data_IF_336674946194
#
_entry.id   IF_336674946194
#
_cell.length_a   1.000
_cell.length_b   1.000
_cell.length_c   1.000
_cell.angle_alpha   90.00
_cell.angle_beta   90.00
_cell.angle_gamma   90.00
#
_symmetry.space_group_name_H-M   'P 1'
#
loop_
_entity.id
_entity.type
_entity.pdbx_description
1 polymer ?
#
# COMPACT_ATOMS: atom_id res chain seq x y z
N UNK A 1 34.93 6.84 -3.49
CA UNK A 1 34.06 7.89 -4.43
C UNK A 1 32.95 7.31 -4.07
N UNK A 2 31.96 8.40 -4.12
CA UNK A 2 30.20 8.23 -4.26
C UNK A 2 29.83 7.56 -5.04
N UNK A 3 28.80 6.41 -4.62
CA UNK A 3 28.34 5.91 -5.63
C UNK A 3 26.86 6.33 -5.75
N UNK A 4 26.54 6.65 -7.03
CA UNK A 4 25.57 7.60 -7.28
C UNK A 4 24.66 7.14 -9.07
N UNK A 5 23.50 6.58 -8.74
CA UNK A 5 22.92 5.72 -9.62
C UNK A 5 21.43 6.92 -10.26
N UNK A 6 21.44 6.92 -11.29
CA UNK A 6 19.73 7.44 -11.90
C UNK A 6 19.03 5.95 -12.58
N UNK A 7 17.86 5.48 -11.87
CA UNK A 7 16.82 4.85 -12.65
C UNK A 7 16.09 5.77 -12.92
N UNK A 8 15.71 5.13 -14.69
CA UNK A 8 14.61 5.76 -15.10
C UNK A 8 13.38 4.69 -14.70
N UNK A 9 12.33 5.51 -14.22
CA UNK A 9 10.86 4.87 -13.51
C UNK A 9 9.89 4.83 -14.85
N UNK A 10 8.99 4.34 -15.64
CA UNK A 10 7.55 4.50 -16.48
C UNK A 10 6.77 4.79 -15.55
N UNK A 11 6.09 5.68 -15.76
CA UNK A 11 4.85 6.38 -14.94
C UNK A 11 3.62 6.86 -16.21
N UNK A 12 2.71 5.74 -16.07
CA UNK A 12 1.38 6.34 -17.02
C UNK A 12 2.45 6.99 -18.09
N UNK A 13 2.26 8.35 -18.27
CA UNK A 13 2.45 9.14 -19.13
C UNK A 13 3.50 9.96 -19.31
N UNK A 14 4.63 9.74 -17.81
CA UNK A 14 5.78 10.46 -17.86
C UNK A 14 6.27 9.68 -17.26
N UNK A 15 7.76 9.67 -17.04
CA UNK A 15 9.22 8.90 -16.90
C UNK A 15 9.60 10.23 -15.61
N UNK A 16 9.37 9.49 -14.26
CA UNK A 16 9.85 10.02 -12.81
C UNK A 16 11.71 9.18 -13.13
N UNK A 17 12.36 9.43 -12.08
CA UNK A 17 13.79 8.72 -11.30
C UNK A 17 13.71 8.70 -10.54
N UNK A 18 14.48 7.87 -9.91
CA UNK A 18 14.87 6.96 -8.88
C UNK A 18 16.25 7.12 -8.41
N UNK A 19 16.62 7.75 -7.61
CA UNK A 19 18.10 7.75 -7.25
C UNK A 19 18.45 6.81 -6.23
N UNK A 20 19.45 6.30 -6.54
CA UNK A 20 20.70 5.17 -5.48
C UNK A 20 21.88 5.97 -5.11
N UNK A 21 22.33 5.81 -3.99
CA UNK A 21 23.20 6.21 -3.96
C UNK A 21 23.62 5.87 -2.43
N UNK A 22 25.57 5.73 -2.05
CA UNK A 22 25.97 5.07 -0.71
C UNK A 22 26.11 6.49 0.34
N UNK A 23 25.99 7.60 0.00
CA UNK A 23 26.48 8.52 0.96
C UNK A 23 25.33 9.03 1.18
N UNK A 24 24.98 9.87 2.50
CA UNK A 24 24.11 10.63 3.09
C UNK A 24 23.66 11.93 3.22
N UNK A 25 24.68 12.26 2.89
CA UNK A 25 24.61 14.08 2.38
C UNK A 25 24.53 13.88 1.13
N UNK A 26 24.78 13.20 0.18
CA UNK A 26 24.09 12.76 -1.35
C UNK A 26 22.53 12.60 -1.40
N UNK A 27 22.05 11.68 -0.33
CA UNK A 27 21.26 11.64 -0.18
C UNK A 27 19.81 12.45 0.75
N UNK A 28 20.26 13.57 1.38
CA UNK A 28 20.05 14.56 1.75
C UNK A 28 19.43 15.58 1.10
N UNK A 29 20.74 15.74 0.28
CA UNK A 29 20.32 17.05 -0.68
C UNK A 29 19.52 16.66 -1.64
N UNK A 30 18.92 15.05 -2.30
CA UNK A 30 18.41 14.97 -3.24
C UNK A 30 16.63 14.81 -2.33
N UNK A 31 16.87 14.03 -0.89
CA UNK A 31 15.58 14.20 -0.51
C UNK A 31 14.89 15.79 0.02
N UNK A 32 15.94 16.81 0.15
CA UNK A 32 15.42 18.17 -0.08
C UNK A 32 14.97 18.88 -1.31
N UNK A 33 15.57 18.49 -2.65
CA UNK A 33 14.89 18.45 -3.91
C UNK A 33 13.86 17.56 -4.23
N UNK A 34 13.14 17.05 -3.08
CA UNK A 34 11.89 15.88 -3.58
C UNK A 34 12.12 15.19 -4.48
N UNK A 35 13.40 14.31 -4.56
CA UNK A 35 13.55 13.16 -5.33
C UNK A 35 13.33 11.84 -4.70
N UNK A 36 13.13 10.54 -5.51
CA UNK A 36 13.03 9.58 -4.81
C UNK A 36 14.24 8.73 -5.03
N UNK A 37 14.71 8.38 -3.97
CA UNK A 37 16.38 8.18 -3.05
C UNK A 37 15.70 6.86 -2.49
N UNK A 38 16.82 5.73 -3.19
CA UNK A 38 17.14 4.34 -2.43
C UNK A 38 18.30 4.59 -1.74
N UNK A 39 19.29 4.14 -0.48
CA UNK A 39 20.14 3.86 -0.11
C UNK A 39 20.58 2.70 -0.43
N UNK A 40 21.87 2.47 -0.96
CA UNK A 40 22.84 2.01 -0.84
C UNK A 40 23.65 1.66 0.05
N UNK A 41 23.01 0.03 0.47
CA UNK A 41 23.80 -0.04 1.96
C UNK A 41 25.49 -1.02 1.82
N UNK A 42 26.19 -1.03 2.20
CA UNK A 42 27.32 -1.60 2.06
C UNK A 42 28.36 -1.59 3.57
N UNK A 43 29.54 -2.61 3.74
CA UNK A 43 30.30 -2.41 4.96
C UNK A 43 31.07 -1.42 5.03
N UNK A 44 31.00 -0.83 3.92
CA UNK A 44 32.34 0.68 4.00
C UNK A 44 31.11 2.57 4.73
N UNK A 45 30.28 1.79 4.50
CA UNK A 45 28.96 3.18 4.91
C UNK A 45 28.23 2.89 5.89
N UNK A 46 28.38 1.41 6.75
CA UNK A 46 27.36 1.86 8.02
C UNK A 46 27.49 2.57 9.07
N UNK A 47 28.62 2.69 9.00
CA UNK A 47 28.23 4.38 10.18
C UNK A 47 27.57 5.14 9.81
N UNK A 48 27.22 5.78 8.98
CA UNK A 48 26.54 6.60 8.21
C UNK A 48 25.03 6.79 8.80
N UNK A 49 24.27 7.86 8.61
CA UNK A 49 23.05 7.65 9.52
C UNK A 49 22.28 7.60 8.08
N UNK A 50 21.55 6.98 7.68
CA UNK A 50 20.26 6.32 6.74
C UNK A 50 19.27 6.13 7.97
N UNK A 51 19.10 6.86 9.11
CA UNK A 51 17.80 6.53 9.57
C UNK A 51 16.22 7.24 9.19
N UNK A 52 16.90 7.87 8.22
CA UNK A 52 15.65 8.95 7.69
C UNK A 52 15.12 8.43 6.34
N UNK A 53 15.66 7.65 5.59
CA UNK A 53 15.21 6.49 4.47
C UNK A 53 14.36 5.50 4.51
N UNK A 54 13.65 5.80 3.98
CA UNK A 54 12.09 4.20 4.18
C UNK A 54 12.92 2.91 3.72
N UNK A 55 13.55 3.10 2.11
CA UNK A 55 14.41 1.77 1.54
C UNK A 55 15.49 2.23 1.22
N UNK A 56 16.46 1.25 1.46
CA UNK A 56 17.85 0.74 1.09
C UNK A 56 17.98 -0.71 0.31
N UNK A 57 18.64 -0.94 0.00
CA UNK A 57 19.31 -2.27 -0.84
C UNK A 57 21.01 -2.36 -0.68
N UNK A 58 21.35 -3.86 -0.34
CA UNK A 58 22.32 -4.40 -0.44
C UNK A 58 23.13 -4.41 -1.74
N UNK A 59 22.72 -4.84 -3.41
CA UNK A 59 22.85 -4.75 -4.23
C UNK A 59 21.87 -3.87 -5.33
N UNK A 60 22.60 -2.64 -5.69
CA UNK A 60 21.82 -2.07 -6.61
C UNK A 60 21.53 -2.45 -8.05
N UNK A 61 22.74 -3.43 -8.01
CA UNK A 61 22.29 -4.12 -9.68
C UNK A 61 21.18 -4.72 -9.78
N UNK A 62 20.70 -5.81 -8.61
CA UNK A 62 19.79 -7.09 -9.16
C UNK A 62 18.53 -5.92 -8.49
N UNK A 63 18.22 -5.10 -8.67
CA UNK A 63 16.83 -4.53 -8.77
C UNK A 63 16.02 -4.65 -9.41
N UNK A 64 14.97 -5.19 -9.25
CA UNK A 64 13.83 -5.51 -10.17
C UNK A 64 13.01 -4.11 -10.90
N UNK A 65 12.31 -4.85 -12.26
CA UNK A 65 11.95 -3.53 -12.33
C UNK A 65 10.39 -2.91 -11.73
N UNK A 66 9.87 -3.94 -11.13
CA UNK A 66 8.35 -3.99 -10.46
C UNK A 66 9.02 -3.48 -9.10
N UNK A 67 10.05 -4.32 -8.33
CA UNK A 67 10.51 -3.37 -7.02
C UNK A 67 10.37 -1.66 -7.41
N UNK A 68 11.54 -1.72 -8.63
CA UNK A 68 11.91 -0.40 -8.43
C UNK A 68 10.38 1.03 -9.07
N UNK A 69 9.62 0.49 -9.36
CA UNK A 69 8.23 0.89 -10.06
C UNK A 69 7.67 1.21 -8.66
N UNK A 70 7.70 0.13 -7.64
CA UNK A 70 7.17 -0.13 -6.66
C UNK A 70 7.28 1.20 -5.41
N UNK A 71 8.71 1.29 -5.65
CA UNK A 71 9.57 2.01 -4.47
C UNK A 71 9.15 3.40 -4.92
N UNK A 72 9.59 3.88 -6.12
CA UNK A 72 9.21 4.88 -6.52
C UNK A 72 8.10 5.33 -6.58
N UNK A 73 6.75 4.35 -6.56
CA UNK A 73 5.79 4.65 -6.56
C UNK A 73 5.25 5.46 -5.23
N UNK A 74 5.69 5.05 -4.02
CA UNK A 74 5.53 4.79 -2.56
C UNK A 74 6.28 5.92 -2.35
N UNK A 75 7.67 6.32 -2.51
CA UNK A 75 8.48 7.77 -2.45
C UNK A 75 7.60 8.93 -2.52
N UNK A 76 6.77 8.79 -3.79
CA UNK A 76 5.76 9.76 -4.59
C UNK A 76 4.62 10.10 -4.07
N UNK A 77 4.09 9.51 -3.02
CA UNK A 77 2.82 8.86 -2.43
C UNK A 77 1.95 8.83 -3.45
N UNK A 78 2.49 7.90 -4.69
CA UNK A 78 1.67 7.41 -5.63
C UNK A 78 1.20 5.82 -5.12
N UNK A 79 -0.12 5.77 -5.18
CA UNK A 79 -0.39 4.35 -4.79
C UNK A 79 -0.30 2.96 -5.64
N UNK A 80 0.08 2.14 -5.24
CA UNK A 80 0.82 0.83 -6.00
C UNK A 80 -0.42 -0.04 -6.44
N UNK A 81 -0.87 0.02 -7.75
CA UNK A 81 -1.90 -1.19 -7.85
C UNK A 81 -1.52 -2.69 -7.65
N UNK A 82 -2.39 -3.11 -6.66
CA UNK A 82 -1.67 -4.70 -6.18
C UNK A 82 -2.56 -5.84 -7.19
N UNK A 83 -3.51 -5.80 -7.58
CA UNK A 83 -4.47 -6.53 -8.38
C UNK A 83 -5.64 -6.01 -9.73
N UNK A 84 -5.77 -6.63 -10.76
CA UNK A 84 -7.08 -6.40 -11.29
C UNK A 84 -8.17 -7.48 -11.24
N UNK A 85 -9.05 -7.37 -11.38
CA UNK A 85 -10.32 -8.05 -11.19
C UNK A 85 -11.50 -7.72 -13.02
N UNK A 86 -12.21 -8.58 -13.08
CA UNK A 86 -13.13 -7.96 -14.19
C UNK A 86 -13.97 -6.78 -14.59
N UNK A 87 -14.32 -6.78 -12.84
CA UNK A 87 -14.89 -5.10 -12.51
C UNK A 87 -14.04 -3.89 -11.44
N UNK A 88 -13.03 -4.87 -11.12
CA UNK A 88 -12.30 -3.84 -10.08
C UNK A 88 -10.88 -3.17 -9.94
N UNK A 89 -10.19 -2.36 -9.71
CA UNK A 89 -9.09 -2.26 -9.40
C UNK A 89 -8.63 -2.24 -8.35
N UNK A 90 -7.74 -2.93 -7.26
CA UNK A 90 -7.31 -2.96 -6.08
C UNK A 90 -6.39 -2.33 -5.91
N UNK A 91 -6.05 -1.18 -4.91
CA UNK A 91 -4.51 -0.38 -5.35
C UNK A 91 -4.47 -0.03 -3.69
N UNK A 92 -3.00 -0.06 -3.42
CA UNK A 92 -3.22 0.90 -2.62
C UNK A 92 -3.64 2.39 -2.04
N UNK A 93 -3.98 2.44 -0.32
CA UNK A 93 -4.98 3.09 0.12
C UNK A 93 -4.16 4.09 -0.10
N UNK A 94 -5.32 5.50 -0.77
CA UNK A 94 -4.38 6.92 0.14
C UNK A 94 -4.95 8.08 0.66
N UNK A 95 -4.65 9.51 1.24
CA UNK A 95 -5.08 9.56 1.94
C UNK A 95 -6.38 10.36 2.11
N UNK A 96 -6.30 11.00 0.15
CA UNK A 96 -7.80 11.26 -0.58
C UNK A 96 -8.77 10.40 -0.56
N UNK A 97 -8.57 9.31 -0.62
CA UNK A 97 -10.00 7.81 -0.39
C UNK A 97 -10.32 8.42 0.76
N UNK A 98 -9.84 9.15 2.22
CA UNK A 98 -10.61 8.77 3.34
C UNK A 98 -12.18 9.82 2.92
N UNK A 99 -12.26 10.61 1.87
CA UNK A 99 -13.45 11.23 2.06
C UNK A 99 -14.87 10.41 1.37
N UNK A 100 -13.91 9.50 0.68
CA UNK A 100 -14.94 8.16 -0.23
C UNK A 100 -15.75 7.29 1.27
N UNK A 101 -14.33 6.96 1.85
CA UNK A 101 -14.65 5.66 3.15
C UNK A 101 -15.57 6.82 4.30
N UNK A 102 -15.51 8.03 4.52
CA UNK A 102 -16.78 8.48 5.43
C UNK A 102 -18.08 8.01 4.52
N UNK A 103 -17.98 8.10 3.21
CA UNK A 103 -19.49 8.24 2.53
C UNK A 103 -20.31 6.65 2.77
N UNK A 104 -18.70 5.56 2.91
CA UNK A 104 -19.29 4.48 2.90
C UNK A 104 -19.42 3.90 4.25
N UNK A 105 -19.19 4.48 5.07
CA UNK A 105 -18.89 4.17 6.69
C UNK A 105 -19.87 5.09 7.18
N UNK A 106 -20.43 6.07 6.72
CA UNK A 106 -21.80 6.71 7.24
C UNK A 106 -22.83 6.15 6.90
N UNK A 107 -23.10 4.87 6.59
CA UNK A 107 -24.10 4.09 6.45
C UNK A 107 -24.52 3.34 7.63
N UNK A 108 -25.49 3.22 8.54
CA UNK A 108 -25.41 1.89 9.64
C UNK A 108 -25.06 0.91 9.53
N UNK A 109 -25.86 0.19 8.13
CA UNK A 109 -25.59 -1.21 8.00
C UNK A 109 -23.81 -1.45 7.72
N UNK A 110 -22.90 -0.31 7.26
CA UNK A 110 -21.79 -1.05 7.65
C UNK A 110 -20.95 -0.86 9.03
N UNK A 111 -21.41 -0.23 9.80
CA UNK A 111 -20.67 0.47 11.23
C UNK A 111 -21.14 -0.84 12.10
N UNK A 112 -22.43 -1.38 12.00
CA UNK A 112 -23.13 -2.25 13.05
C UNK A 112 -22.67 -3.58 12.95
N UNK A 113 -21.20 -3.95 12.84
CA UNK A 113 -20.40 -5.00 13.11
C UNK A 113 -18.97 -4.83 13.01
N UNK A 114 -18.74 -3.42 12.70
CA UNK A 114 -17.78 -3.22 12.77
C UNK A 114 -17.48 -1.68 13.59
N UNK A 115 -15.73 -1.27 13.75
CA UNK A 115 -15.71 -0.09 14.53
C UNK A 115 -15.88 0.63 13.25
N UNK A 116 -15.79 2.25 13.18
CA UNK A 116 -16.36 3.12 12.26
C UNK A 116 -14.49 3.73 12.14
N UNK A 117 -14.34 5.47 11.45
CA UNK A 117 -13.76 5.30 11.61
C UNK A 117 -13.06 6.40 12.77
N UNK A 118 -11.95 7.37 12.43
CA UNK A 118 -11.78 8.12 13.65
C UNK A 118 -13.25 10.10 13.11
N UNK A 119 -13.75 10.20 14.30
CA UNK A 119 -15.00 11.41 14.15
C UNK A 119 -13.94 12.29 13.30
N UNK A 120 -13.06 12.71 13.12
CA UNK A 120 -12.50 13.71 12.07
C UNK A 120 -11.63 13.44 11.42
N UNK A 121 -12.14 14.10 9.79
CA UNK A 121 -11.59 13.45 8.82
C UNK A 121 -9.84 13.60 8.68
N UNK A 122 -9.04 14.78 9.14
CA UNK A 122 -7.77 15.08 9.06
C UNK A 122 -7.25 14.07 10.04
N UNK A 123 -7.66 12.92 11.29
CA UNK A 123 -7.76 12.10 12.26
C UNK A 123 -7.80 11.65 11.34
N UNK A 124 -8.34 10.40 10.44
CA UNK A 124 -8.49 9.57 9.70
C UNK A 124 -7.18 9.82 8.57
N UNK A 125 -6.62 11.04 8.04
CA UNK A 125 -6.08 11.00 7.04
C UNK A 125 -4.92 10.89 7.80
N UNK A 126 -4.59 11.68 9.10
CA UNK A 126 -2.92 11.27 9.80
C UNK A 126 -3.30 9.52 10.07
N UNK A 127 -3.82 9.03 10.51
CA UNK A 127 -4.23 7.26 10.55
C UNK A 127 -4.01 6.50 9.15
N UNK A 128 -4.48 7.11 8.16
CA UNK A 128 -3.67 6.51 6.87
C UNK A 128 -2.28 6.81 6.27
N UNK A 129 -1.68 7.88 6.66
CA UNK A 129 -0.57 8.06 6.19
C UNK A 129 0.35 7.22 7.22
N UNK A 130 0.32 7.17 8.85
CA UNK A 130 1.08 6.33 9.07
C UNK A 130 0.66 4.82 9.23
N UNK A 131 -0.56 4.56 8.60
CA UNK A 131 -0.65 2.85 8.33
C UNK A 131 0.02 2.58 6.89
N UNK A 132 -0.16 3.54 5.68
CA UNK A 132 0.89 3.08 4.68
C UNK A 132 2.36 3.69 4.92
N UNK A 133 2.95 4.30 5.85
CA UNK A 133 4.01 4.33 6.08
C UNK A 133 4.98 3.06 7.33
N UNK A 134 3.62 2.35 8.23
CA UNK A 134 4.47 1.29 8.72
C UNK A 134 3.59 -0.42 7.62
N UNK A 135 2.26 -0.05 7.23
CA UNK A 135 2.34 -1.64 6.50
C UNK A 135 2.71 -2.09 5.29
N UNK A 136 2.16 -0.75 4.51
CA UNK A 136 3.01 -1.09 2.92
C UNK A 136 4.08 -0.69 2.54
N UNK A 137 4.94 -0.17 3.77
CA UNK A 137 6.39 0.17 3.45
C UNK A 137 7.25 -1.03 3.98
N UNK A 138 6.49 -1.66 4.92
CA UNK A 138 7.56 -2.46 6.08
C UNK A 138 6.82 -3.87 5.57
N UNK A 139 5.30 -4.06 5.92
CA UNK A 139 5.07 -5.36 5.15
C UNK A 139 5.08 -5.68 4.11
N UNK A 140 5.15 -4.38 3.33
CA UNK A 140 4.74 -5.26 1.68
C UNK A 140 2.98 -5.51 1.26
N UNK A 141 2.10 -5.82 2.39
CA UNK A 141 0.52 -5.77 2.09
C UNK A 141 -0.13 -4.98 3.43
N UNK A 142 -1.80 -4.98 3.12
CA UNK A 142 -2.10 -4.79 4.10
C UNK A 142 -4.00 -4.24 3.60
N UNK A 143 -4.49 -3.77 4.23
CA UNK A 143 -5.74 -3.17 3.73
C UNK A 143 -6.23 -2.37 2.66
N UNK A 144 -6.43 -2.62 1.24
CA UNK A 144 -6.25 -1.96 -0.06
C UNK A 144 -7.84 -1.19 -0.40
N UNK A 145 -7.59 -0.16 -1.01
CA UNK A 145 -8.91 0.55 -1.40
C UNK A 145 -9.52 -0.41 -2.91
N UNK A 146 -10.70 -0.79 -3.17
CA UNK A 146 -11.51 -1.15 -3.85
C UNK A 146 -12.04 -0.08 -5.04
N UNK A 147 -11.72 0.34 -6.14
CA UNK A 147 -12.23 0.98 -7.18
C UNK A 147 -13.09 0.55 -8.16
N UNK A 148 -13.91 0.31 -8.61
CA UNK A 148 -14.88 0.03 -9.54
C UNK A 148 -14.32 0.66 -11.23
N UNK A 149 -13.99 -0.32 -11.71
CA UNK A 149 -13.46 0.27 -13.43
C UNK A 149 -14.31 1.10 -14.09
N UNK A 150 -15.49 0.51 -14.13
CA UNK A 150 -16.74 1.34 -14.85
C UNK A 150 -17.23 2.87 -14.33
N UNK A 151 -17.33 3.54 -12.94
CA UNK A 151 -17.51 4.85 -12.69
C UNK A 151 -16.35 5.19 -12.47
N UNK A 152 -14.99 4.67 -12.10
CA UNK A 152 -13.74 5.08 -11.28
C UNK A 152 -14.10 5.45 -9.58
N UNK A 153 -15.50 4.88 -8.98
CA UNK A 153 -15.70 5.11 -7.73
C UNK A 153 -15.10 4.26 -6.80
N UNK A 154 -14.74 4.98 -5.45
CA UNK A 154 -14.24 4.10 -4.40
C UNK A 154 -15.52 3.29 -4.17
N UNK A 155 -15.44 1.93 -3.91
CA UNK A 155 -16.87 0.86 -3.66
C UNK A 155 -16.55 0.24 -2.04
N UNK A 156 -15.56 0.26 -1.40
CA UNK A 156 -15.22 -0.21 -0.21
C UNK A 156 -13.33 -0.56 -0.31
N UNK A 157 -13.15 -1.35 0.54
CA UNK A 157 -12.00 -1.22 1.12
C UNK A 157 -11.50 -3.62 1.48
N UNK A 158 -10.46 -4.02 1.33
CA UNK A 158 -10.55 -5.32 0.98
C UNK A 158 -8.54 -5.73 1.06
N UNK A 159 -8.76 -6.53 1.78
CA UNK A 159 -7.13 -6.66 1.97
C UNK A 159 -6.81 -7.84 3.20
N UNK A 160 -5.61 -8.11 3.78
CA UNK A 160 -4.72 -9.29 4.24
C UNK A 160 -4.03 -8.32 5.41
N UNK A 161 -3.85 -8.34 6.67
CA UNK A 161 -3.97 -7.90 7.91
C UNK A 161 -3.25 -9.07 8.42
N UNK A 162 -2.55 -8.79 9.57
CA UNK A 162 -2.01 -9.55 11.03
C UNK A 162 -3.14 -9.17 12.02
N UNK A 163 -3.58 -9.89 12.59
CA UNK A 163 -4.07 -9.80 13.91
C UNK A 163 -3.74 -10.25 15.22
N UNK A 164 -3.69 -9.60 15.97
CA UNK A 164 -3.18 -10.19 17.30
C UNK A 164 -3.63 -11.10 17.79
N UNK A 165 -3.09 -12.33 18.49
CA UNK A 165 -3.50 -13.66 19.17
C UNK A 165 -3.77 -14.58 17.84
N UNK A 166 -3.61 -14.44 16.64
CA UNK A 166 -3.95 -15.05 15.60
C UNK A 166 -2.03 -15.38 15.05
N UNK A 167 -2.29 -16.84 15.03
CA UNK A 167 -1.12 -17.57 14.06
C UNK A 167 -1.45 -17.14 12.39
N UNK A 168 -2.60 -17.28 11.65
CA UNK A 168 -3.00 -16.79 10.08
C UNK A 168 -3.52 -15.09 9.59
N UNK A 169 -2.59 -14.59 8.84
CA UNK A 169 -3.24 -13.46 8.38
C UNK A 169 -4.55 -13.31 8.10
N UNK A 170 -5.63 -12.52 8.32
CA UNK A 170 -6.88 -12.16 8.36
C UNK A 170 -7.52 -11.58 7.05
N UNK A 171 -8.43 -11.77 6.20
CA UNK A 171 -8.99 -11.85 5.20
C UNK A 171 -10.23 -10.61 5.40
N UNK A 172 -9.96 -9.50 5.20
CA UNK A 172 -11.05 -8.71 5.89
C UNK A 172 -11.73 -7.38 4.52
N UNK A 173 -12.93 -7.27 4.19
CA UNK A 173 -13.26 -6.45 3.42
C UNK A 173 -14.55 -6.08 3.87
N UNK A 174 -14.96 -4.69 3.28
CA UNK A 174 -16.07 -3.63 3.24
C UNK A 174 -17.07 -3.21 1.78
N UNK A 175 -17.62 -3.68 1.41
CA UNK A 175 -18.41 -3.00 0.35
C UNK A 175 -19.56 -2.34 0.70
N UNK A 176 -19.14 -0.90 0.28
CA UNK A 176 -20.28 0.23 0.23
C UNK A 176 -21.86 -0.86 0.04
N UNK A 177 -22.82 0.00 0.73
CA UNK A 177 -24.33 -0.21 0.27
C UNK A 177 -24.77 -0.73 -1.19
N UNK A 178 -24.75 0.33 -1.80
CA UNK A 178 -25.15 0.79 -3.05
C UNK A 178 -24.12 -0.82 -4.28
N UNK A 179 -23.33 -1.27 -3.67
CA UNK A 179 -22.57 -2.46 -4.06
C UNK A 179 -22.79 -4.02 -3.66
N UNK A 180 -23.56 -4.10 -2.90
CA UNK A 180 -24.11 -4.84 -2.01
C UNK A 180 -24.43 -6.19 -3.06
N UNK A 181 -24.65 -7.12 -2.76
CA UNK A 181 -25.21 -8.35 -3.02
C UNK A 181 -25.09 -8.35 -4.68
N UNK A 182 -23.94 -8.00 -5.25
CA UNK A 182 -23.62 -7.63 -6.48
C UNK A 182 -22.37 -8.45 -6.78
N UNK A 183 -22.22 -9.42 -5.76
CA UNK A 183 -21.02 -10.29 -6.11
C UNK A 183 -19.28 -9.80 -6.06
N UNK A 184 -19.05 -8.12 -5.85
CA UNK A 184 -17.95 -7.73 -5.63
C UNK A 184 -17.20 -8.00 -4.42
N UNK A 185 -17.49 -7.71 -3.40
CA UNK A 185 -16.87 -8.47 -2.25
C UNK A 185 -16.06 -10.18 -2.79
N UNK A 186 -16.66 -11.17 -3.44
CA UNK A 186 -16.80 -12.42 -3.51
C UNK A 186 -14.95 -12.51 -4.71
N UNK A 187 -15.88 -11.55 -5.78
CA UNK A 187 -14.82 -11.43 -6.65
C UNK A 187 -13.18 -10.64 -6.50
N UNK A 188 -13.68 -10.12 -5.74
CA UNK A 188 -12.32 -9.15 -5.12
C UNK A 188 -11.35 -10.19 -4.07
N UNK A 189 -12.58 -10.60 -3.42
CA UNK A 189 -11.78 -11.66 -2.04
C UNK A 189 -11.36 -12.76 -3.05
N UNK A 190 -11.48 -13.29 -4.10
CA UNK A 190 -11.00 -14.41 -4.66
C UNK A 190 -9.08 -14.06 -5.15
N UNK A 191 -9.36 -12.76 -5.88
CA UNK A 191 -8.18 -11.91 -6.32
C UNK A 191 -7.25 -11.84 -5.20
N UNK A 192 -7.72 -10.83 -3.79
CA UNK A 192 -6.52 -11.03 -2.70
C UNK A 192 -6.50 -12.26 -2.68
N UNK A 193 -7.10 -13.68 -2.15
CA UNK A 193 -6.82 -15.02 -1.90
C UNK A 193 -5.55 -15.33 -2.97
N UNK A 194 -5.93 -15.18 -4.18
CA UNK A 194 -4.61 -15.31 -5.10
C UNK A 194 -3.09 -14.51 -5.33
N UNK A 195 -3.82 -13.16 -5.31
CA UNK A 195 -2.26 -12.65 -4.34
C UNK A 195 -1.78 -12.86 -3.56
N UNK A 196 -2.05 -13.53 -2.46
CA UNK A 196 -1.74 -13.73 -1.05
C UNK A 196 -0.66 -14.74 -1.41
N UNK A 197 -1.64 -15.78 -1.74
CA UNK A 197 -0.69 -16.97 -2.69
C UNK A 197 0.44 -16.87 -3.30
N UNK A 198 0.33 -16.26 -4.36
CA UNK A 198 1.06 -16.18 -5.83
C UNK A 198 2.38 -15.14 -5.16
N UNK A 199 1.72 -13.95 -4.44
CA UNK A 199 3.43 -12.93 -4.43
C UNK A 199 3.67 -12.75 -2.45
N UNK A 200 2.45 -12.89 -1.85
CA UNK A 200 2.99 -13.10 -0.46
C UNK A 200 2.94 -14.72 0.23
N UNK A 201 3.49 -15.29 -0.68
CA UNK A 201 3.45 -16.66 -0.31
C UNK A 201 2.08 -17.09 0.71
N UNK A 202 1.82 -17.02 1.73
CA UNK A 202 0.61 -17.16 2.45
C UNK A 202 -0.28 -18.40 2.07
N UNK A 203 0.10 -19.51 3.10
CA UNK A 203 -0.55 -21.13 2.99
C UNK A 203 -1.84 -21.07 3.30
N UNK A 204 -2.07 -19.97 4.29
CA UNK A 204 -3.37 -20.33 5.34
C UNK A 204 -4.04 -19.00 5.15
N UNK A 205 -5.04 -18.10 5.33
CA UNK A 205 -5.71 -17.07 5.33
C UNK A 205 -6.83 -17.82 6.38
N UNK A 206 -7.35 -16.53 7.12
CA UNK A 206 -8.24 -16.50 8.01
C UNK A 206 -9.15 -15.58 7.60
N UNK A 207 -10.59 -15.60 8.10
CA UNK A 207 -11.35 -14.78 8.17
C UNK A 207 -12.39 -14.80 9.56
N UNK A 208 -12.67 -13.68 9.78
CA UNK A 208 -13.14 -13.57 11.48
C UNK A 208 -14.63 -12.71 11.07
N UNK A 209 -15.62 -13.41 11.60
CA UNK A 209 -17.04 -12.91 11.20
C UNK A 209 -17.68 -13.08 12.82
N UNK A 210 -18.46 -11.97 13.22
CA UNK A 210 -19.81 -12.26 13.84
C UNK A 210 -20.58 -12.56 13.81
N UNK A 211 -21.11 -13.55 14.60
CA UNK A 211 -22.19 -14.66 14.41
C UNK A 211 -23.10 -13.91 13.44
N UNK A 212 -23.80 -12.85 13.71
CA UNK A 212 -24.90 -12.74 13.25
C UNK A 212 -24.85 -11.33 12.14
N UNK A 213 -23.46 -11.63 11.73
CA UNK A 213 -23.32 -10.67 10.35
C UNK A 213 -23.59 -11.80 9.46
#
# INVERSE_FOLDING_TARGET
MVYLKEIKVPIESQEGVLYVTDDAKTADRLLQEDKAVIIYIHPANRQQDFSRFLFAVEDPEDLEPEYIQRVYRRLKGLPWNILETGRCLVRETTPEDVEDFFHIYSHPAITRHMEGLYPEIEQEKKYVREYIASMYTFYGFGVWTIVEKESGSIIGRAGISWREGFESPELGFIIGVPWQGKGYAAEVCRGILQYARAALEFTKVQAVVEREN
#
